data_IF_854382926672
#
_entry.id   IF_854382926672
#
_cell.length_a   1.000
_cell.length_b   1.000
_cell.length_c   1.000
_cell.angle_alpha   90.00
_cell.angle_beta   90.00
_cell.angle_gamma   90.00
#
_symmetry.space_group_name_H-M   'P 1'
#
loop_
_entity.id
_entity.type
_entity.pdbx_description
1 polymer ?
#
# COMPACT_ATOMS: atom_id res chain seq x y z
N UNK A 1 -18.44 -4.62 10.39
CA UNK A 1 -18.26 -4.24 9.37
C UNK A 1 -19.04 -2.71 9.29
N UNK A 2 -20.59 -2.78 9.39
CA UNK A 2 -21.53 -2.13 8.94
C UNK A 2 -21.19 -0.82 10.70
N UNK A 3 -20.94 -1.17 11.57
CA UNK A 3 -20.65 -0.24 13.12
C UNK A 3 -19.39 0.50 12.56
N UNK A 4 -17.84 0.12 12.28
CA UNK A 4 -16.96 0.76 11.39
C UNK A 4 -17.12 1.50 10.25
N UNK A 5 -17.85 1.41 9.76
CA UNK A 5 -18.32 1.76 8.40
C UNK A 5 -19.46 3.20 9.13
N UNK A 6 -20.41 3.19 10.13
CA UNK A 6 -20.97 4.23 10.36
C UNK A 6 -19.74 5.25 10.83
N UNK A 7 -18.79 4.83 11.79
CA UNK A 7 -17.97 6.09 12.47
C UNK A 7 -17.39 6.79 10.99
N UNK A 8 -16.53 5.72 10.18
CA UNK A 8 -16.16 6.56 9.05
C UNK A 8 -16.88 7.12 8.42
N UNK A 9 -17.65 6.86 7.96
CA UNK A 9 -18.69 7.87 7.53
C UNK A 9 -19.17 9.35 8.17
N UNK A 10 -19.29 9.25 9.37
CA UNK A 10 -19.46 9.95 10.61
C UNK A 10 -18.54 10.96 10.73
N UNK A 11 -16.96 10.56 10.45
CA UNK A 11 -15.64 11.27 10.56
C UNK A 11 -15.79 12.01 9.56
N UNK A 12 -15.95 11.40 8.22
CA UNK A 12 -15.91 11.98 6.60
C UNK A 12 -16.69 13.02 6.93
N UNK A 13 -18.11 13.01 7.12
CA UNK A 13 -19.10 13.71 7.05
C UNK A 13 -18.65 15.38 8.19
N UNK A 14 -18.44 15.23 9.24
CA UNK A 14 -17.78 15.97 10.02
C UNK A 14 -16.54 16.82 9.59
N UNK A 15 -15.79 16.25 8.92
CA UNK A 15 -14.65 16.92 8.31
C UNK A 15 -15.30 17.33 6.28
N UNK A 16 -16.47 17.82 6.13
CA UNK A 16 -17.10 18.26 4.69
C UNK A 16 -16.80 17.71 3.81
N UNK A 17 -17.01 15.86 4.26
CA UNK A 17 -17.13 15.22 2.86
C UNK A 17 -18.29 15.16 1.78
N UNK A 18 -18.44 15.62 0.86
CA UNK A 18 -19.73 16.15 0.11
C UNK A 18 -19.92 14.27 -1.32
N UNK A 19 -21.38 14.36 -1.30
CA UNK A 19 -21.44 13.61 -2.89
C UNK A 19 -21.45 11.81 -2.19
N UNK A 20 -21.79 11.86 -0.98
CA UNK A 20 -21.71 10.04 -0.24
C UNK A 20 -22.99 9.57 0.31
N UNK A 21 -23.90 10.20 -0.75
CA UNK A 21 -25.53 9.76 -0.78
C UNK A 21 -25.57 8.34 -1.08
N UNK A 22 -25.12 8.17 -2.19
CA UNK A 22 -25.21 6.90 -2.47
C UNK A 22 -24.45 5.79 -1.17
N UNK A 23 -23.48 5.93 -0.45
CA UNK A 23 -23.31 5.15 0.30
C UNK A 23 -23.83 5.68 1.62
N UNK A 24 -24.49 6.19 2.26
CA UNK A 24 -25.93 6.50 3.39
C UNK A 24 -26.93 5.84 2.91
N UNK A 25 -27.28 5.20 1.64
CA UNK A 25 -28.81 4.71 0.89
C UNK A 25 -28.37 3.04 1.51
N UNK A 26 -27.22 2.98 0.42
CA UNK A 26 -26.60 1.52 0.63
C UNK A 26 -26.33 1.28 2.34
N UNK A 27 -25.65 1.80 3.31
CA UNK A 27 -26.01 1.69 4.21
C UNK A 27 -27.41 1.64 5.24
N UNK A 28 -28.01 1.89 4.63
CA UNK A 28 -29.64 2.03 5.08
C UNK A 28 -29.64 0.95 5.23
N UNK A 29 -29.78 0.15 3.38
CA UNK A 29 -30.28 -0.75 2.66
C UNK A 29 -29.45 -2.58 3.76
N UNK A 30 -28.75 -2.26 4.38
CA UNK A 30 -27.65 -3.17 4.77
C UNK A 30 -27.92 -3.11 6.78
N UNK A 31 -28.78 -1.97 7.02
CA UNK A 31 -29.12 -2.36 8.41
C UNK A 31 -30.43 -2.81 8.09
N UNK A 32 -31.87 -2.37 7.66
CA UNK A 32 -32.81 -3.13 7.20
C UNK A 32 -32.77 -4.25 7.26
N UNK A 33 -31.83 -4.96 5.87
CA UNK A 33 -31.62 -6.33 5.82
C UNK A 33 -31.30 -7.37 7.51
N UNK A 34 -30.24 -6.39 7.98
CA UNK A 34 -30.01 -7.18 9.78
C UNK A 34 -31.34 -7.48 10.04
N UNK A 35 -31.86 -6.36 10.47
CA UNK A 35 -33.12 -5.62 10.98
C UNK A 35 -34.05 -7.03 10.89
N UNK A 36 -34.55 -6.98 9.86
CA UNK A 36 -34.93 -8.74 8.98
C UNK A 36 -34.36 -9.75 9.03
N UNK A 37 -33.37 -9.80 9.04
CA UNK A 37 -32.78 -11.17 9.38
C UNK A 37 -32.73 -11.98 10.58
N UNK A 38 -32.50 -10.52 11.63
CA UNK A 38 -33.07 -10.90 13.16
C UNK A 38 -34.00 -11.43 13.32
N UNK A 39 -34.88 -11.06 12.77
CA UNK A 39 -36.60 -10.90 13.38
C UNK A 39 -36.99 -12.36 12.24
N UNK A 40 -36.59 -12.62 10.89
CA UNK A 40 -36.63 -13.89 10.51
C UNK A 40 -36.92 -15.28 10.94
N UNK A 41 -38.08 -16.04 10.86
CA UNK A 41 -37.97 -17.44 11.21
C UNK A 41 -37.55 -18.38 10.38
N UNK A 42 -37.08 -18.40 9.07
CA UNK A 42 -36.91 -19.09 8.51
C UNK A 42 -35.07 -19.01 7.92
N UNK A 43 -34.29 -20.10 8.16
CA UNK A 43 -32.95 -20.40 7.74
C UNK A 43 -32.71 -20.20 6.60
N UNK A 44 -33.41 -20.32 5.50
CA UNK A 44 -33.22 -19.60 4.22
C UNK A 44 -33.41 -18.12 4.01
N UNK A 45 -34.07 -17.75 4.44
CA UNK A 45 -34.29 -16.08 4.45
C UNK A 45 -33.13 -15.91 5.34
N UNK A 46 -32.97 -16.15 6.49
CA UNK A 46 -31.78 -15.86 7.59
C UNK A 46 -30.48 -15.36 6.47
N UNK A 47 -29.62 -16.47 5.55
CA UNK A 47 -29.20 -16.91 5.15
C UNK A 47 -29.21 -15.32 3.83
N UNK A 48 -30.12 -15.31 3.23
CA UNK A 48 -30.48 -14.73 1.92
C UNK A 48 -30.26 -13.03 2.32
N UNK A 49 -31.10 -12.80 3.72
CA UNK A 49 -30.67 -11.18 4.47
C UNK A 49 -29.99 -11.10 4.75
N UNK A 50 -28.97 -11.77 5.41
CA UNK A 50 -27.54 -11.35 6.08
C UNK A 50 -26.18 -11.68 4.56
N UNK A 51 -26.65 -12.18 3.37
CA UNK A 51 -25.70 -11.90 2.43
C UNK A 51 -26.04 -10.48 1.57
N UNK A 52 -27.41 -10.40 1.60
CA UNK A 52 -27.59 -8.61 0.93
C UNK A 52 -27.53 -7.88 1.94
N UNK A 53 -27.27 -7.91 3.29
CA UNK A 53 -26.74 -6.81 4.04
C UNK A 53 -25.53 -7.03 4.25
N UNK A 54 -24.25 -7.68 3.71
CA UNK A 54 -22.97 -7.61 3.42
C UNK A 54 -22.84 -6.60 1.28
N UNK A 55 -23.55 -7.62 0.93
CA UNK A 55 -23.38 -6.85 -0.30
C UNK A 55 -23.86 -4.96 0.06
N UNK A 56 -24.39 -4.99 0.51
CA UNK A 56 -25.37 -3.46 0.67
C UNK A 56 -24.05 -3.00 1.17
N UNK A 57 -23.52 -3.39 2.30
CA UNK A 57 -22.15 -2.85 3.59
C UNK A 57 -21.14 -2.63 2.71
N UNK A 58 -20.65 -3.63 1.68
CA UNK A 58 -19.79 -3.95 1.07
C UNK A 58 -19.74 -2.29 -0.44
N UNK A 59 -20.46 -2.44 -1.29
CA UNK A 59 -21.24 -1.46 -1.73
C UNK A 59 -21.26 0.14 -0.83
N UNK A 60 -21.57 0.05 0.50
CA UNK A 60 -21.36 1.54 0.58
C UNK A 60 -19.92 1.83 0.74
N UNK A 61 -19.21 0.95 1.33
CA UNK A 61 -17.90 1.29 1.65
C UNK A 61 -17.22 1.42 0.39
N UNK A 62 -17.61 1.23 -0.34
CA UNK A 62 -17.06 1.77 -1.98
C UNK A 62 -17.53 2.85 -2.31
N UNK A 63 -18.22 2.96 -2.13
CA UNK A 63 -19.66 4.44 -2.38
C UNK A 63 -18.72 5.98 -1.50
N UNK A 64 -18.29 4.96 -0.14
CA UNK A 64 -17.63 6.37 0.41
C UNK A 64 -16.19 6.56 0.16
N UNK A 65 -15.72 5.38 0.05
CA UNK A 65 -14.01 5.54 -0.32
C UNK A 65 -14.47 6.12 -1.62
N UNK A 66 -15.15 6.06 -3.03
CA UNK A 66 -15.15 6.99 -4.17
C UNK A 66 -15.32 8.64 -3.56
N UNK A 67 -16.53 8.51 -3.37
CA UNK A 67 -16.47 9.77 -2.14
C UNK A 67 -15.65 10.60 -1.79
N UNK A 68 -14.59 10.12 -1.35
CA UNK A 68 -13.44 10.61 -0.36
C UNK A 68 -12.47 10.97 -1.35
N UNK A 69 -12.42 10.06 -2.42
CA UNK A 69 -10.97 9.90 -3.10
C UNK A 69 -11.84 11.19 -4.63
N UNK A 70 -12.72 11.30 -4.82
CA UNK A 70 -13.06 12.83 -5.98
C UNK A 70 -12.66 13.52 -4.81
N UNK A 71 -12.92 13.54 -3.74
CA UNK A 71 -12.50 15.09 -3.13
C UNK A 71 -10.71 15.27 -2.58
N UNK A 72 -9.94 13.80 -2.70
CA UNK A 72 -8.67 13.98 -2.39
C UNK A 72 -7.20 15.35 -3.34
N UNK A 73 -6.86 15.84 -2.63
CA UNK A 73 -6.11 16.90 -3.28
C UNK A 73 -5.63 16.15 -5.27
N UNK A 74 -5.74 17.65 -6.09
CA UNK A 74 -5.33 16.51 -7.37
C UNK A 74 -3.70 16.42 -7.30
N UNK A 75 -2.95 16.97 -6.10
CA UNK A 75 -1.43 16.61 -6.38
C UNK A 75 -1.13 15.14 -5.26
N UNK A 76 -1.99 14.41 -5.17
CA UNK A 76 -2.43 13.23 -4.01
C UNK A 76 -1.49 12.33 -5.32
N UNK A 77 -0.67 11.29 -4.74
CA UNK A 77 0.04 10.79 -5.31
C UNK A 77 -0.70 9.12 -4.46
N UNK A 78 -1.19 8.18 -5.88
CA UNK A 78 -1.54 6.84 -6.23
C UNK A 78 -0.63 5.57 -5.88
N UNK A 79 0.01 4.82 -5.13
CA UNK A 79 0.44 3.96 -4.35
C UNK A 79 -0.23 2.77 -5.17
N UNK A 80 0.70 2.23 -6.02
CA UNK A 80 0.22 0.59 -6.40
C UNK A 80 1.68 -0.44 -5.80
N UNK A 81 1.02 -1.59 -5.98
CA UNK A 81 2.37 -2.53 -5.67
C UNK A 81 2.34 -3.25 -6.60
N UNK A 82 3.32 -3.73 -7.32
CA UNK A 82 3.93 -5.43 -8.04
C UNK A 82 4.64 -5.81 -7.00
N UNK A 83 4.18 -7.32 -7.11
CA UNK A 83 4.88 -8.22 -6.17
C UNK A 83 5.89 -9.06 -7.14
N UNK A 84 5.71 -8.86 -8.71
CA UNK A 84 6.04 -9.95 -9.71
C UNK A 84 6.14 -8.75 -10.96
N UNK A 85 7.12 -9.01 -11.63
CA UNK A 85 7.13 -8.30 -13.40
C UNK A 85 5.85 -7.97 -13.90
N UNK A 86 4.69 -6.95 -13.65
CA UNK A 86 3.67 -6.53 -14.15
C UNK A 86 3.71 -6.89 -15.89
N UNK A 87 2.60 -6.61 -16.13
CA UNK A 87 2.35 -7.25 -18.01
C UNK A 87 2.46 -5.49 -18.54
N UNK A 88 2.53 -5.14 -19.71
CA UNK A 88 1.95 -3.58 -20.03
C UNK A 88 0.87 -3.35 -20.15
N UNK A 89 -0.39 -4.28 -19.89
CA UNK A 89 -1.92 -4.05 -19.77
C UNK A 89 -1.51 -3.79 -18.37
N UNK A 90 -1.23 -4.34 -17.12
CA UNK A 90 -1.38 -4.32 -15.89
C UNK A 90 -0.24 -2.99 -15.64
N UNK A 91 0.26 -2.57 -15.77
CA UNK A 91 0.77 -0.76 -15.73
C UNK A 91 -0.11 0.38 -16.16
N UNK A 92 -0.55 0.32 -17.80
CA UNK A 92 -1.54 0.81 -18.29
C UNK A 92 -2.58 0.77 -17.45
N UNK A 93 -2.88 -0.10 -16.74
CA UNK A 93 -4.42 -0.46 -15.87
C UNK A 93 -3.79 0.29 -14.41
N UNK A 94 -2.67 0.64 -14.17
CA UNK A 94 -1.95 1.00 -12.73
C UNK A 94 -1.79 2.99 -12.95
N UNK A 95 -1.54 3.26 -14.44
CA UNK A 95 -1.62 4.66 -14.61
C UNK A 95 -2.98 5.42 -15.17
N UNK A 96 -3.88 4.53 -15.74
CA UNK A 96 -4.59 4.87 -16.58
C UNK A 96 -5.42 6.29 -15.68
N UNK A 97 -5.95 7.27 -16.48
CA UNK A 97 -6.79 8.54 -16.02
C UNK A 97 -8.56 7.55 -15.47
N UNK A 98 -8.55 7.52 -14.55
CA UNK A 98 -9.78 6.50 -14.13
C UNK A 98 -9.92 6.56 -12.71
N UNK A 99 -9.19 6.40 -12.04
CA UNK A 99 -9.54 6.66 -10.73
C UNK A 99 -10.48 7.64 -10.09
N UNK A 100 -11.41 7.26 -9.18
CA UNK A 100 -12.38 8.45 -8.68
C UNK A 100 -12.31 9.42 -8.82
N UNK A 101 -12.29 10.51 -9.37
CA UNK A 101 -12.05 11.85 -9.85
C UNK A 101 -11.87 11.93 -11.14
N UNK A 102 -11.09 11.53 -12.36
CA UNK A 102 -11.09 12.25 -13.91
C UNK A 102 -9.37 13.04 -13.77
N UNK A 103 -8.71 12.84 -12.32
CA UNK A 103 -7.86 13.54 -12.71
C UNK A 103 -6.48 13.52 -13.28
N UNK A 104 -5.66 14.05 -13.83
CA UNK A 104 -4.13 13.25 -13.95
C UNK A 104 -3.32 13.26 -12.82
N UNK A 105 -3.72 12.12 -11.94
CA UNK A 105 -2.60 11.88 -10.75
C UNK A 105 -1.49 11.27 -10.84
N UNK A 106 -0.37 11.67 -9.91
CA UNK A 106 0.23 11.27 -10.17
C UNK A 106 0.68 9.88 -9.77
N UNK A 107 1.10 8.56 -10.22
CA UNK A 107 1.25 6.83 -9.33
C UNK A 107 2.86 6.68 -9.14
N UNK A 108 2.65 6.64 -7.88
CA UNK A 108 3.74 5.79 -7.80
C UNK A 108 4.26 4.18 -7.17
N UNK A 109 4.46 3.41 -8.10
CA UNK A 109 4.84 2.23 -7.96
C UNK A 109 5.66 1.61 -7.28
N UNK A 110 5.50 0.73 -6.06
CA UNK A 110 6.68 0.07 -5.32
C UNK A 110 6.51 -1.56 -6.08
N UNK A 111 7.99 -1.64 -6.27
CA UNK A 111 8.58 -3.05 -7.12
C UNK A 111 8.88 -3.62 -5.80
N UNK A 112 8.51 -4.75 -6.09
CA UNK A 112 9.22 -5.59 -5.16
C UNK A 112 10.17 -6.70 -6.02
N UNK A 113 10.80 -6.65 -5.88
CA UNK A 113 11.97 -7.73 -6.17
C UNK A 113 12.40 -8.88 -5.78
N UNK A 114 12.35 -9.83 -6.46
CA UNK A 114 12.84 -11.19 -5.95
C UNK A 114 14.14 -11.28 -5.83
N UNK A 115 14.88 -11.90 -7.14
CA UNK A 115 16.40 -11.94 -7.35
C UNK A 115 17.00 -11.16 -7.64
N UNK A 116 17.61 -9.98 -7.77
CA UNK A 116 18.51 -9.36 -8.49
C UNK A 116 19.55 -10.19 -9.29
N UNK A 117 19.73 -11.43 -9.11
CA UNK A 117 20.74 -11.62 -9.74
C UNK A 117 20.04 -12.11 -11.34
N UNK A 118 18.79 -12.63 -11.48
CA UNK A 118 18.05 -12.89 -12.36
C UNK A 118 17.80 -11.99 -13.56
N UNK A 119 18.60 -12.15 -14.32
CA UNK A 119 18.63 -11.42 -15.34
C UNK A 119 17.12 -11.23 -16.67
N UNK A 120 16.96 -12.19 -16.38
CA UNK A 120 15.08 -11.86 -17.08
C UNK A 120 14.16 -11.06 -16.11
N UNK A 121 14.30 -11.25 -15.05
CA UNK A 121 13.33 -10.61 -14.27
C UNK A 121 13.99 -9.23 -14.34
N UNK A 122 14.99 -9.05 -13.95
CA UNK A 122 15.63 -7.63 -14.34
C UNK A 122 15.16 -7.06 -15.17
N UNK A 123 15.55 -7.34 -16.33
CA UNK A 123 15.22 -6.73 -17.63
C UNK A 123 13.42 -6.62 -17.36
N UNK A 124 12.79 -7.12 -17.31
CA UNK A 124 11.26 -6.82 -16.70
C UNK A 124 11.13 -5.74 -15.88
N UNK A 125 11.96 -5.75 -14.96
CA UNK A 125 11.86 -4.84 -13.99
C UNK A 125 12.76 -3.18 -14.71
N UNK A 126 13.12 -3.40 -15.51
CA UNK A 126 13.69 -1.97 -16.50
C UNK A 126 12.81 -1.49 -17.07
N UNK A 127 12.48 -2.41 -17.93
CA UNK A 127 10.89 -2.26 -18.71
C UNK A 127 9.86 -1.24 -17.92
N UNK A 128 9.61 -1.83 -16.67
CA UNK A 128 8.33 -1.69 -16.14
C UNK A 128 8.76 -0.24 -15.53
N UNK A 129 10.13 0.07 -15.25
CA UNK A 129 10.83 1.02 -14.57
C UNK A 129 10.52 2.75 -15.97
N UNK A 130 10.55 1.80 -17.44
CA UNK A 130 10.73 2.74 -18.43
C UNK A 130 9.05 3.23 -18.64
N UNK A 131 8.62 2.11 -18.61
CA UNK A 131 6.83 2.17 -19.10
C UNK A 131 6.09 3.34 -17.96
N UNK A 132 6.63 3.20 -17.06
CA UNK A 132 5.96 4.27 -15.68
C UNK A 132 6.46 5.43 -15.95
N UNK A 133 7.47 5.50 -16.40
CA UNK A 133 8.32 6.87 -16.19
C UNK A 133 8.10 7.74 -18.13
N UNK A 134 7.45 6.83 -18.95
CA UNK A 134 6.86 7.65 -19.85
C UNK A 134 5.87 8.08 -20.01
N UNK A 135 4.70 7.29 -18.77
CA UNK A 135 3.50 7.87 -18.24
C UNK A 135 3.21 9.11 -17.64
N UNK A 136 4.35 9.33 -16.34
CA UNK A 136 4.70 10.36 -15.86
C UNK A 136 4.59 9.63 -14.75
N UNK A 137 4.71 8.14 -14.32
CA UNK A 137 4.91 7.75 -12.88
C UNK A 137 5.81 7.30 -12.43
N UNK A 138 6.14 7.07 -11.03
CA UNK A 138 7.35 6.84 -10.64
C UNK A 138 7.41 5.70 -9.32
N UNK A 139 8.50 4.92 -9.82
CA UNK A 139 9.31 3.75 -9.60
C UNK A 139 9.72 3.46 -8.10
N UNK A 140 9.01 3.13 -6.84
CA UNK A 140 9.37 2.93 -5.64
C UNK A 140 10.44 1.69 -5.63
N UNK A 141 11.50 0.84 -5.67
CA UNK A 141 11.88 0.23 -5.35
C UNK A 141 12.12 -0.34 -4.26
N UNK A 142 11.37 -1.70 -3.69
CA UNK A 142 11.97 -2.51 -2.06
C UNK A 142 13.02 -3.11 -2.30
N UNK A 143 14.34 -2.83 -1.51
CA UNK A 143 15.43 -3.45 -1.69
C UNK A 143 15.34 -4.93 -1.13
N UNK A 144 14.22 -5.23 0.21
CA UNK A 144 14.41 -6.55 0.85
C UNK A 144 13.01 -6.61 1.51
N UNK A 145 12.29 -7.56 2.05
CA UNK A 145 11.44 -7.77 2.99
C UNK A 145 12.05 -7.56 3.76
N UNK A 146 11.09 -6.83 5.22
CA UNK A 146 12.00 -7.59 6.32
C UNK A 146 12.41 -8.33 7.36
N UNK A 147 11.23 -9.34 7.16
CA UNK A 147 11.66 -10.98 7.03
C UNK A 147 12.91 -11.52 6.77
N UNK A 148 13.21 -11.75 5.38
CA UNK A 148 14.11 -12.02 4.51
C UNK A 148 15.84 -11.24 4.73
N UNK A 149 15.06 -9.78 4.89
CA UNK A 149 16.23 -8.96 5.40
C UNK A 149 16.54 -9.33 6.66
N UNK A 150 16.74 -9.82 7.79
CA UNK A 150 17.25 -10.45 9.23
C UNK A 150 17.74 -11.98 8.66
N UNK A 151 17.47 -12.70 7.76
CA UNK A 151 18.24 -13.94 7.88
C UNK A 151 19.27 -13.51 6.53
N UNK A 152 19.66 -12.33 5.97
CA UNK A 152 21.15 -12.32 4.80
C UNK A 152 22.02 -11.98 6.22
N UNK A 153 23.29 -12.12 5.47
CA UNK A 153 24.36 -11.67 6.46
C UNK A 153 24.85 -10.47 5.83
N UNK A 154 25.67 -9.42 6.60
CA UNK A 154 25.93 -7.93 6.37
C UNK A 154 26.03 -8.45 4.88
N UNK A 155 27.28 -8.99 4.44
CA UNK A 155 27.68 -9.23 3.13
C UNK A 155 26.80 -9.57 1.92
N UNK A 156 25.99 -10.19 2.14
CA UNK A 156 25.04 -10.41 1.09
C UNK A 156 24.05 -9.77 1.23
N UNK A 157 23.34 -9.20 2.13
CA UNK A 157 23.00 -7.61 2.23
C UNK A 157 23.25 -6.38 1.14
N UNK A 158 24.70 -6.25 1.04
CA UNK A 158 25.30 -5.20 0.57
C UNK A 158 25.80 -5.87 -0.90
N UNK A 159 25.89 -6.93 -1.19
CA UNK A 159 25.96 -7.43 -2.50
C UNK A 159 24.08 -7.43 -3.57
N UNK A 160 23.29 -6.93 -2.79
CA UNK A 160 22.12 -7.27 -2.74
C UNK A 160 21.77 -6.06 -3.01
N UNK A 161 21.63 -5.46 -2.09
CA UNK A 161 21.99 -3.49 -2.52
C UNK A 161 22.51 -3.06 -3.73
N UNK A 162 23.55 -3.50 -3.48
CA UNK A 162 24.51 -3.34 -5.01
C UNK A 162 24.25 -3.59 -6.24
N UNK A 163 23.72 -5.21 -6.47
CA UNK A 163 23.04 -5.50 -7.62
C UNK A 163 21.74 -4.64 -8.14
N UNK A 164 20.71 -4.26 -7.36
CA UNK A 164 20.08 -3.93 -7.33
C UNK A 164 19.95 -2.31 -7.94
N UNK A 165 21.19 -1.32 -7.84
CA UNK A 165 20.99 -0.32 -7.42
C UNK A 165 22.18 -0.07 -8.95
N UNK A 166 22.79 -1.40 -9.38
CA UNK A 166 23.68 -1.27 -11.14
C UNK A 166 22.22 -1.56 -12.03
N UNK A 167 21.42 -2.95 -11.41
CA UNK A 167 20.15 -3.17 -12.77
C UNK A 167 19.48 -1.88 -12.59
N UNK A 168 18.74 -1.36 -11.70
CA UNK A 168 18.23 -0.11 -11.95
C UNK A 168 18.21 1.05 -11.68
N UNK A 169 19.15 1.56 -12.33
CA UNK A 169 19.71 3.10 -12.01
C UNK A 169 19.15 3.73 -11.76
N UNK A 170 17.57 4.15 -12.46
CA UNK A 170 16.79 5.56 -13.05
C UNK A 170 15.26 5.64 -11.90
N UNK A 171 15.51 4.73 -10.89
CA UNK A 171 14.17 4.55 -10.38
C UNK A 171 14.35 5.84 -9.25
N UNK A 172 13.23 6.26 -9.09
CA UNK A 172 13.15 7.72 -7.94
C UNK A 172 12.95 7.68 -6.54
N UNK A 173 12.69 6.50 -6.10
CA UNK A 173 12.81 6.23 -5.15
C UNK A 173 13.40 4.55 -4.75
N UNK A 174 13.95 4.32 -3.40
CA UNK A 174 14.53 3.04 -2.98
C UNK A 174 13.74 3.06 -1.34
N UNK A 175 12.91 1.91 -1.40
CA UNK A 175 13.00 1.48 0.38
C UNK A 175 13.66 0.66 0.80
N UNK A 176 14.79 1.32 1.46
CA UNK A 176 15.45 0.70 2.30
C UNK A 176 15.44 -0.02 3.36
N UNK A 177 14.28 0.02 3.81
CA UNK A 177 13.91 -1.33 5.14
C UNK A 177 12.32 -0.94 4.99
N UNK A 178 11.70 -2.24 4.48
CA UNK A 178 10.38 -2.54 4.65
C UNK A 178 10.13 -3.12 6.08
N UNK A 179 8.96 -2.19 6.65
CA UNK A 179 8.72 -2.51 7.97
C UNK A 179 9.20 -2.99 9.11
N UNK A 180 10.48 -2.33 9.16
CA UNK A 180 10.92 -2.50 10.05
C UNK A 180 11.01 -2.15 11.33
N UNK A 181 11.18 -2.85 12.55
CA UNK A 181 10.89 -2.14 13.67
C UNK A 181 9.56 -2.92 14.89
N UNK A 182 9.65 -4.10 13.78
CA UNK A 182 8.98 -5.30 14.87
C UNK A 182 9.83 -6.05 15.37
N UNK A 183 9.28 -6.51 16.82
CA UNK A 183 9.94 -6.84 17.71
C UNK A 183 10.43 -8.40 17.67
N UNK A 184 9.79 -9.21 16.63
CA UNK A 184 10.39 -10.23 15.94
C UNK A 184 11.80 -9.77 14.76
N UNK A 185 11.92 -8.52 14.63
CA UNK A 185 13.53 -8.49 14.10
C UNK A 185 14.75 -7.93 14.44
N UNK A 186 14.25 -7.80 15.96
CA UNK A 186 15.55 -7.26 17.02
C UNK A 186 16.23 -6.27 16.06
N UNK A 187 17.61 -5.65 16.64
CA UNK A 187 18.25 -4.59 16.18
C UNK A 187 18.56 -4.44 14.97
N UNK A 188 19.28 -5.60 14.19
CA UNK A 188 20.04 -6.03 12.93
C UNK A 188 19.79 -5.38 11.75
N UNK A 189 18.18 -5.01 11.65
CA UNK A 189 17.57 -4.12 10.66
C UNK A 189 17.87 -2.87 10.44
N UNK A 190 18.34 -2.04 11.42
CA UNK A 190 18.48 -0.60 11.45
C UNK A 190 19.99 -0.31 10.87
N UNK A 191 20.88 -1.02 11.04
CA UNK A 191 21.97 -1.03 10.98
C UNK A 191 22.11 -1.28 9.36
N UNK A 192 21.80 -1.86 8.61
CA UNK A 192 21.10 -2.89 7.38
C UNK A 192 20.71 -1.67 6.25
N UNK A 193 19.58 -1.19 7.09
CA UNK A 193 18.65 0.11 6.03
C UNK A 193 19.61 1.24 6.18
N UNK A 194 20.49 1.81 7.33
CA UNK A 194 21.56 2.74 6.89
C UNK A 194 22.66 2.42 6.14
N UNK A 195 23.02 1.38 6.06
CA UNK A 195 24.30 1.37 5.03
C UNK A 195 23.44 1.06 3.31
N UNK A 196 22.28 0.84 3.14
CA UNK A 196 21.29 1.13 2.27
C UNK A 196 21.23 2.12 1.58
N UNK A 197 20.53 2.91 2.78
CA UNK A 197 20.61 4.49 2.15
C UNK A 197 22.04 5.12 1.92
N UNK A 198 22.74 4.64 3.02
CA UNK A 198 24.20 5.48 2.58
C UNK A 198 24.51 5.07 0.95
N UNK A 199 24.01 3.44 0.58
CA UNK A 199 24.91 3.66 -0.59
C UNK A 199 24.00 3.94 -1.86
N UNK A 200 22.71 4.10 -1.59
CA UNK A 200 21.74 5.08 -2.54
C UNK A 200 22.09 6.30 -2.31
N UNK A 201 22.39 6.75 -1.69
CA UNK A 201 22.74 8.32 -1.72
C UNK A 201 23.86 8.41 -2.44
N UNK A 202 25.08 7.81 -1.93
CA UNK A 202 26.48 8.05 -2.41
C UNK A 202 26.49 7.58 -3.91
N UNK A 203 25.50 6.99 -4.92
CA UNK A 203 25.61 6.03 -5.78
C UNK A 203 24.37 6.61 -6.72
N UNK A 204 23.20 7.14 -6.30
CA UNK A 204 22.31 8.03 -7.04
C UNK A 204 21.24 9.03 -6.63
N UNK A 205 20.43 9.26 -7.72
CA UNK A 205 19.86 10.49 -7.05
C UNK A 205 19.05 10.31 -6.24
N UNK A 206 18.15 9.36 -6.08
CA UNK A 206 16.77 9.14 -5.86
C UNK A 206 16.74 9.07 -4.38
N UNK A 207 15.63 9.31 -4.06
CA UNK A 207 15.19 9.49 -2.76
C UNK A 207 14.97 8.15 -1.85
N UNK A 208 15.56 8.52 -0.71
CA UNK A 208 15.35 6.98 0.47
C UNK A 208 14.12 7.28 1.10
N UNK A 209 13.62 5.78 1.06
CA UNK A 209 11.94 5.92 1.79
C UNK A 209 12.74 4.30 2.76
N UNK A 210 11.86 4.84 4.37
CA UNK A 210 12.10 4.01 5.42
C UNK A 210 10.40 3.55 5.42
N UNK A 211 9.86 2.35 5.87
CA UNK A 211 8.81 2.36 6.05
C UNK A 211 8.94 1.40 7.58
N UNK A 212 8.22 1.60 8.36
CA UNK A 212 8.51 1.28 9.93
C UNK A 212 6.88 0.01 9.83
N UNK A 213 7.32 -0.83 11.08
CA UNK A 213 6.04 -1.56 11.09
C UNK A 213 5.13 -0.96 12.44
N UNK A 214 3.92 -0.91 11.92
CA UNK A 214 2.79 -0.64 12.56
C UNK A 214 3.02 -1.06 13.77
N UNK A 215 3.27 -0.63 14.63
CA UNK A 215 3.45 -0.75 16.59
C UNK A 215 3.60 0.10 17.39
N UNK A 216 2.32 0.31 18.15
CA UNK A 216 1.87 0.92 18.93
C UNK A 216 3.11 0.97 20.31
N UNK A 217 3.77 0.00 20.79
CA UNK A 217 4.82 -0.33 22.04
C UNK A 217 3.52 -0.54 23.10
N UNK A 218 2.26 -1.49 22.75
CA UNK A 218 1.83 -2.13 23.89
C UNK A 218 2.26 -3.13 24.59
N UNK A 219 3.08 -3.99 24.03
CA UNK A 219 4.28 -5.09 24.86
C UNK A 219 4.88 -4.50 25.29
N UNK A 220 6.27 -3.76 24.29
CA UNK A 220 7.72 -3.40 24.54
C UNK A 220 7.57 -1.80 23.57
N UNK A 221 7.61 -0.54 24.77
CA UNK A 221 7.38 0.67 24.16
C UNK A 221 8.53 0.99 23.73
N UNK A 222 10.01 0.02 23.79
CA UNK A 222 11.13 0.12 22.81
C UNK A 222 10.82 -0.01 20.80
N UNK A 223 9.90 -0.45 21.05
CA UNK A 223 9.73 -1.66 19.48
C UNK A 223 8.63 -0.35 18.92
N UNK A 224 7.81 0.68 19.49
CA UNK A 224 6.77 1.41 19.25
C UNK A 224 7.25 2.23 17.91
N UNK A 225 6.32 2.36 17.14
CA UNK A 225 7.18 3.94 15.76
C UNK A 225 8.04 4.56 15.98
N UNK A 226 7.35 5.45 17.42
CA UNK A 226 7.80 6.60 17.40
C UNK A 226 9.34 6.62 18.44
N UNK A 227 9.41 5.30 18.93
CA UNK A 227 10.74 4.96 19.63
C UNK A 227 11.44 4.61 19.04
N UNK A 228 11.10 4.18 17.98
CA UNK A 228 11.86 3.21 16.76
C UNK A 228 12.21 4.14 15.46
N UNK A 229 12.02 5.21 15.45
CA UNK A 229 12.03 6.39 14.34
C UNK A 229 12.90 7.29 14.94
N UNK A 230 13.13 6.68 16.25
CA UNK A 230 14.02 7.96 16.83
C UNK A 230 15.75 7.42 17.31
N UNK A 231 15.53 5.88 16.93
CA UNK A 231 16.90 5.54 16.50
C UNK A 231 18.43 6.13 15.40
#
# INVERSE_FOLDING_TARGET
LHDRQAERYQRATANGLKGADEAVTLRTSAQQSLDACATSQSWADRGRLANSALESAAGAQLALDRALAAQAPQDAVIGVTFTRVPTAAEVAAALAPGGPGGGKRKVSARLVIGDPNDAQEMAGWRSTVEALHAQGGQALVQICDSHDMVALTDAAWDARVNALIKALPNVDAWEVGNEIGGDWLGGGPVAKAQRAAKAVRDRTSATTVLTLYYQLGQTDPTYSLFSYAAR
#
